data_IF_559505110601
#
_entry.id   IF_559505110601
#
_cell.length_a   1.000
_cell.length_b   1.000
_cell.length_c   1.000
_cell.angle_alpha   90.00
_cell.angle_beta   90.00
_cell.angle_gamma   90.00
#
_symmetry.space_group_name_H-M   'P 1'
#
loop_
_entity.id
_entity.type
_entity.pdbx_description
1 polymer ?
#
# COMPACT_ATOMS: atom_id res chain seq x y z
N UNK A 1 20.52 -5.97 -53.86
CA UNK A 1 20.94 -7.38 -53.80
C UNK A 1 19.17 -7.47 -53.12
N UNK A 2 18.37 -7.72 -54.19
CA UNK A 2 16.93 -7.82 -53.75
C UNK A 2 16.81 -9.00 -52.72
N UNK A 3 15.78 -9.24 -52.02
CA UNK A 3 15.16 -10.12 -51.24
C UNK A 3 13.67 -10.67 -51.98
N UNK A 4 13.68 -11.78 -52.11
CA UNK A 4 11.92 -12.87 -52.88
C UNK A 4 10.91 -12.26 -51.79
N UNK A 5 9.73 -11.88 -52.32
CA UNK A 5 8.66 -11.62 -51.98
C UNK A 5 8.04 -13.11 -52.09
N UNK A 6 7.43 -13.77 -50.95
CA UNK A 6 6.77 -15.03 -51.00
C UNK A 6 5.27 -14.14 -50.61
N UNK A 7 4.41 -14.28 -51.77
CA UNK A 7 3.11 -14.54 -51.66
C UNK A 7 2.56 -15.76 -51.61
N UNK A 8 1.36 -15.90 -51.06
CA UNK A 8 0.68 -16.98 -51.41
C UNK A 8 1.06 -18.36 -50.35
N UNK A 9 -0.37 -18.95 -49.05
CA UNK A 9 -1.46 -19.61 -48.95
C UNK A 9 -1.83 -18.92 -48.03
N UNK A 10 -3.13 -18.76 -47.85
CA UNK A 10 -4.39 -18.64 -47.67
C UNK A 10 -5.41 -19.65 -47.95
N UNK A 11 -5.67 -20.65 -47.54
CA UNK A 11 -6.81 -21.57 -47.34
C UNK A 11 -7.18 -22.64 -46.24
N UNK A 12 -8.12 -22.91 -45.70
CA UNK A 12 -8.55 -24.09 -44.79
C UNK A 12 -8.45 -24.49 -43.74
N UNK A 13 -8.56 -24.11 -42.39
CA UNK A 13 -9.19 -24.66 -41.67
C UNK A 13 -10.39 -24.21 -40.83
N UNK A 14 -11.46 -24.28 -41.18
CA UNK A 14 -12.74 -24.15 -40.88
C UNK A 14 -12.96 -25.64 -40.26
N UNK A 15 -13.07 -26.07 -38.80
CA UNK A 15 -13.80 -27.26 -38.67
C UNK A 15 -14.51 -26.94 -37.20
N UNK A 16 -15.43 -26.45 -37.01
CA UNK A 16 -16.18 -27.29 -35.82
C UNK A 16 -16.11 -27.59 -34.30
N UNK A 17 -16.05 -26.75 -33.34
CA UNK A 17 -16.47 -27.29 -32.03
C UNK A 17 -18.07 -27.10 -31.84
N UNK A 18 -18.69 -28.10 -31.54
CA UNK A 18 -20.38 -28.43 -31.60
C UNK A 18 -20.50 -28.33 -29.87
N UNK A 19 -21.67 -27.88 -29.10
CA UNK A 19 -21.70 -27.59 -27.90
C UNK A 19 -23.26 -28.90 -28.04
N UNK A 20 -22.61 -29.89 -26.64
CA UNK A 20 -24.32 -30.59 -26.29
C UNK A 20 -24.57 -29.91 -25.86
N UNK A 21 -26.67 -29.93 -26.43
CA UNK A 21 -27.20 -29.47 -25.62
C UNK A 21 -27.67 -30.42 -25.37
N UNK A 22 -27.92 -30.14 -23.35
CA UNK A 22 -28.79 -30.86 -22.66
C UNK A 22 -29.98 -30.83 -22.66
N UNK A 23 -30.84 -32.04 -22.88
CA UNK A 23 -32.18 -32.36 -22.51
C UNK A 23 -32.28 -32.72 -21.57
N UNK A 24 -33.53 -32.46 -20.74
CA UNK A 24 -34.42 -32.98 -19.53
C UNK A 24 -35.18 -34.20 -19.92
N UNK A 25 -35.53 -34.53 -18.32
CA UNK A 25 -35.86 -35.91 -18.03
C UNK A 25 -36.27 -35.86 -16.53
N UNK A 26 -36.86 -36.03 -16.25
CA UNK A 26 -38.33 -36.44 -14.83
C UNK A 26 -37.69 -37.27 -13.96
N UNK A 27 -38.26 -36.92 -12.35
CA UNK A 27 -38.94 -37.10 -11.63
C UNK A 27 -38.20 -38.85 -11.07
N UNK A 28 -37.77 -39.05 -9.88
CA UNK A 28 -38.63 -40.14 -8.88
C UNK A 28 -37.63 -39.45 -7.25
N UNK A 29 -39.16 -39.38 -6.49
CA UNK A 29 -38.79 -39.31 -5.14
C UNK A 29 -38.07 -40.55 -4.71
N UNK A 30 -37.03 -40.46 -3.15
CA UNK A 30 -37.06 -41.14 -2.36
C UNK A 30 -36.45 -40.82 -0.88
N UNK A 31 -37.22 -40.69 0.15
CA UNK A 31 -37.10 -40.48 1.67
C UNK A 31 -35.87 -41.10 1.68
N UNK A 32 -34.91 -40.87 3.11
CA UNK A 32 -34.12 -41.33 3.62
C UNK A 32 -32.89 -40.24 4.72
N UNK A 33 -33.93 -39.95 5.86
CA UNK A 33 -32.65 -39.17 6.77
C UNK A 33 -31.42 -39.83 7.26
N UNK A 34 -30.26 -39.11 7.74
CA UNK A 34 -29.23 -39.55 8.19
C UNK A 34 -28.66 -38.24 8.70
N UNK A 35 -28.27 -37.77 10.10
CA UNK A 35 -27.37 -36.97 10.25
C UNK A 35 -26.10 -36.91 10.54
N UNK A 36 -25.51 -36.34 9.79
CA UNK A 36 -24.11 -36.43 10.08
C UNK A 36 -23.87 -34.56 10.06
N UNK A 37 -22.98 -34.26 11.15
CA UNK A 37 -22.89 -32.74 11.09
C UNK A 37 -21.18 -32.80 10.13
N UNK A 38 -21.32 -31.62 9.66
CA UNK A 38 -20.34 -31.93 8.57
C UNK A 38 -20.21 -29.81 9.04
N UNK A 39 -18.73 -29.29 9.92
CA UNK A 39 -18.32 -28.03 10.08
C UNK A 39 -17.30 -28.10 8.66
N UNK A 40 -18.13 -27.69 7.67
CA UNK A 40 -16.86 -26.94 6.32
C UNK A 40 -17.59 -25.50 6.58
N UNK A 41 -16.50 -24.80 7.05
CA UNK A 41 -16.53 -23.56 6.59
C UNK A 41 -15.65 -22.91 5.48
N UNK A 42 -16.43 -22.79 4.57
CA UNK A 42 -16.34 -22.45 3.63
C UNK A 42 -16.39 -20.50 3.91
N UNK A 43 -15.35 -19.82 4.10
CA UNK A 43 -15.30 -18.58 3.88
C UNK A 43 -14.74 -17.60 2.62
N UNK A 44 -15.84 -17.81 1.85
CA UNK A 44 -15.95 -17.25 0.13
C UNK A 44 -16.39 -16.27 0.58
N UNK A 45 -14.96 -14.97 0.95
CA UNK A 45 -15.37 -13.78 0.90
C UNK A 45 -15.32 -12.72 -0.37
N UNK A 46 -16.53 -13.22 -1.13
CA UNK A 46 -16.79 -12.16 -1.92
C UNK A 46 -17.43 -11.37 -1.94
N UNK A 47 -16.39 -9.78 -1.32
CA UNK A 47 -16.93 -8.37 -1.27
C UNK A 47 -16.94 -7.80 -2.22
N UNK A 48 -18.43 -7.76 -3.18
CA UNK A 48 -18.75 -6.86 -4.21
C UNK A 48 -19.09 -6.13 -2.97
N UNK A 49 -18.71 -5.11 -2.64
CA UNK A 49 -19.31 -4.22 -1.89
C UNK A 49 -19.16 -2.90 -3.00
N UNK A 50 -20.28 -2.93 -3.99
CA UNK A 50 -20.32 -1.19 -4.25
C UNK A 50 -20.39 -0.31 -3.71
N UNK A 51 -19.71 0.47 -3.12
CA UNK A 51 -19.28 1.70 -2.42
C UNK A 51 -21.00 2.68 -2.35
N UNK A 52 -21.45 2.01 -0.98
CA UNK A 52 -22.54 2.78 -0.74
C UNK A 52 -22.17 4.78 -0.57
N UNK A 53 -23.08 5.70 -1.64
CA UNK A 53 -22.58 6.97 -1.60
C UNK A 53 -22.04 7.51 -0.35
N UNK A 54 -22.83 6.92 0.95
CA UNK A 54 -23.10 7.63 2.15
C UNK A 54 -21.44 7.88 2.91
N UNK A 55 -20.33 6.61 2.80
CA UNK A 55 -19.17 6.80 3.26
C UNK A 55 -18.11 7.79 1.85
N UNK A 56 -18.49 7.25 0.94
CA UNK A 56 -17.67 8.20 0.15
C UNK A 56 -18.07 9.81 0.03
N UNK A 57 -19.29 10.22 0.20
CA UNK A 57 -19.46 11.91 0.78
C UNK A 57 -18.79 12.15 2.24
N UNK A 58 -19.15 11.44 3.26
CA UNK A 58 -17.95 11.83 4.33
C UNK A 58 -16.84 11.91 4.39
N UNK A 59 -15.77 10.97 3.31
CA UNK A 59 -14.63 11.38 2.82
C UNK A 59 -14.10 12.59 2.28
N UNK A 60 -15.05 12.68 1.53
CA UNK A 60 -14.99 14.12 0.40
C UNK A 60 -14.81 14.61 1.70
N UNK A 61 -16.14 15.62 2.70
CA UNK A 61 -16.43 16.02 3.31
C UNK A 61 -15.20 16.74 3.98
N UNK A 62 -14.62 15.62 4.83
CA UNK A 62 -13.46 15.48 5.59
C UNK A 62 -12.25 16.47 4.78
N UNK A 63 -12.13 15.68 3.25
CA UNK A 63 -10.95 16.11 2.58
C UNK A 63 -11.21 17.39 2.64
N UNK A 64 -12.23 18.10 1.69
CA UNK A 64 -12.07 19.23 1.70
C UNK A 64 -11.89 20.23 3.15
N UNK A 65 -12.58 19.70 4.22
CA UNK A 65 -12.65 20.23 5.45
C UNK A 65 -10.87 20.76 5.93
N UNK A 66 -10.34 19.51 5.74
CA UNK A 66 -9.03 19.22 6.14
C UNK A 66 -8.42 19.84 5.29
N UNK A 67 -8.08 19.89 3.50
CA UNK A 67 -7.99 20.66 2.93
C UNK A 67 -8.03 22.55 3.44
N UNK A 68 -8.56 22.75 3.43
CA UNK A 68 -8.93 24.14 3.87
C UNK A 68 -8.67 24.52 5.14
N UNK A 69 -8.04 23.97 6.14
CA UNK A 69 -7.75 23.78 7.81
C UNK A 69 -5.98 23.80 6.75
N UNK A 70 -5.25 22.80 6.39
CA UNK A 70 -4.08 23.38 6.12
C UNK A 70 -3.73 24.34 4.95
N UNK A 71 -4.50 25.09 4.45
CA UNK A 71 -4.07 26.39 3.97
C UNK A 71 -4.37 27.43 4.92
N UNK A 72 -5.11 27.29 6.21
CA UNK A 72 -5.40 28.36 7.15
C UNK A 72 -3.90 28.37 7.64
N UNK A 73 -3.94 27.00 8.31
CA UNK A 73 -2.76 27.00 8.94
C UNK A 73 -1.49 26.85 8.33
N UNK A 74 -0.74 26.94 7.15
CA UNK A 74 0.35 27.14 6.32
C UNK A 74 0.41 28.77 6.36
N UNK A 75 -0.72 29.56 6.34
CA UNK A 75 -0.93 31.22 5.88
C UNK A 75 -0.78 31.79 7.34
N UNK A 76 -1.61 31.06 8.24
CA UNK A 76 -1.15 31.53 9.28
C UNK A 76 0.00 31.46 9.93
N UNK A 77 0.64 30.20 9.54
CA UNK A 77 1.93 29.92 10.29
C UNK A 77 2.97 31.04 9.56
N UNK A 78 3.01 31.41 8.24
CA UNK A 78 3.61 31.97 7.89
C UNK A 78 3.57 33.68 8.30
N UNK A 79 2.12 34.27 8.63
CA UNK A 79 1.92 35.44 9.06
C UNK A 79 2.24 35.49 10.48
N UNK A 80 1.78 34.11 11.24
CA UNK A 80 2.57 34.61 12.89
C UNK A 80 3.55 34.26 13.42
N UNK A 81 4.76 34.10 12.55
CA UNK A 81 5.78 33.50 12.99
C UNK A 81 5.82 32.03 13.64
N UNK A 82 4.91 31.60 13.84
CA UNK A 82 4.84 29.99 14.67
C UNK A 82 5.02 28.99 13.69
N UNK A 83 6.45 28.13 14.31
CA UNK A 83 7.21 26.98 13.33
C UNK A 83 5.73 25.62 14.25
N UNK A 84 4.91 25.59 15.26
CA UNK A 84 4.30 24.54 15.43
C UNK A 84 3.08 24.84 14.44
N UNK A 85 2.47 25.83 13.75
CA UNK A 85 1.11 26.15 12.71
C UNK A 85 1.63 25.51 11.92
N UNK A 86 3.28 25.68 11.49
CA UNK A 86 3.85 25.44 10.36
C UNK A 86 4.10 23.67 10.09
N UNK A 87 4.55 23.60 11.29
CA UNK A 87 4.72 21.84 11.67
C UNK A 87 3.30 20.50 11.43
N UNK A 88 2.33 21.51 11.92
CA UNK A 88 1.02 20.96 11.71
C UNK A 88 0.25 21.17 10.66
N UNK A 89 0.56 22.19 9.81
CA UNK A 89 0.14 22.33 8.34
C UNK A 89 0.93 21.51 7.82
N UNK A 90 2.64 21.45 7.60
CA UNK A 90 3.13 20.34 6.97
C UNK A 90 2.44 18.49 7.31
N UNK A 91 2.08 18.77 8.34
CA UNK A 91 1.59 17.22 8.95
C UNK A 91 0.85 16.80 7.47
N UNK A 92 -0.20 17.90 7.81
CA UNK A 92 -1.71 17.61 6.90
C UNK A 92 -1.48 17.65 5.18
N UNK A 93 -0.70 18.29 5.16
CA UNK A 93 -0.16 18.47 3.51
C UNK A 93 0.33 16.86 3.29
N UNK A 94 1.64 16.32 3.97
CA UNK A 94 1.51 14.79 3.62
C UNK A 94 0.37 13.94 3.09
N UNK A 95 -0.44 14.05 4.66
CA UNK A 95 -1.46 13.06 4.35
C UNK A 95 -2.59 13.51 3.12
N UNK A 96 -2.94 14.57 2.73
CA UNK A 96 -3.43 14.98 1.93
C UNK A 96 -2.55 14.83 -0.02
N UNK A 97 -1.53 14.80 0.35
CA UNK A 97 -0.63 14.72 -0.90
C UNK A 97 -0.59 12.85 -0.55
N UNK A 98 -0.42 12.44 0.35
CA UNK A 98 -0.36 11.02 -0.21
C UNK A 98 -1.70 10.24 -0.59
N UNK A 99 -2.85 10.91 -0.31
CA UNK A 99 -4.22 10.31 -0.94
C UNK A 99 -4.16 10.74 -2.57
N UNK A 100 -3.37 11.72 -2.77
CA UNK A 100 -3.46 12.54 -3.98
C UNK A 100 -3.00 11.75 -4.83
N UNK A 101 -1.42 11.33 -4.69
CA UNK A 101 -0.46 10.33 -5.18
C UNK A 101 -1.27 9.13 -5.49
N UNK A 102 -1.98 8.32 -4.28
CA UNK A 102 -2.74 6.84 -4.67
C UNK A 102 -3.73 7.22 -5.03
N UNK A 103 -4.41 8.06 -5.38
CA UNK A 103 -5.48 8.06 -6.42
C UNK A 103 -4.89 8.33 -7.71
N UNK A 104 -3.60 8.97 -7.99
CA UNK A 104 -3.19 8.82 -9.45
C UNK A 104 -2.59 7.91 -9.76
N UNK A 105 -2.09 7.38 -9.02
CA UNK A 105 -1.21 6.37 -9.11
C UNK A 105 -2.41 4.62 -9.43
N UNK A 106 -3.43 4.79 -8.53
CA UNK A 106 -4.46 3.97 -9.03
C UNK A 106 -4.71 3.96 -10.45
N UNK A 107 -5.31 5.31 -11.08
CA UNK A 107 -5.62 5.91 -11.72
C UNK A 107 -4.56 5.10 -13.21
N UNK A 108 -3.33 5.34 -12.65
CA UNK A 108 -1.77 5.01 -13.92
C UNK A 108 -1.90 3.44 -13.67
N UNK A 109 -2.15 2.80 -12.53
CA UNK A 109 -1.98 1.35 -12.69
C UNK A 109 -3.04 1.11 -13.22
N UNK A 110 -4.55 1.15 -13.42
CA UNK A 110 -5.42 0.59 -14.16
C UNK A 110 -4.62 0.58 -15.43
N UNK A 111 -4.26 1.16 -16.52
CA UNK A 111 -3.23 1.10 -17.56
C UNK A 111 -3.07 -0.28 -17.41
N UNK A 112 -3.55 -0.69 -19.04
CA UNK A 112 -3.17 -2.10 -19.16
C UNK A 112 -1.90 -2.12 -19.75
N UNK A 113 -1.00 -3.26 -19.44
CA UNK A 113 -0.03 -3.67 -19.38
C UNK A 113 0.44 -3.49 -21.06
N UNK A 114 1.40 -3.13 -21.02
CA UNK A 114 1.95 -2.88 -22.45
C UNK A 114 3.44 -3.46 -22.91
N UNK A 115 3.60 -3.49 -24.32
CA UNK A 115 5.27 -4.23 -24.56
C UNK A 115 6.12 -3.79 -24.00
N UNK A 116 6.88 -2.61 -23.21
CA UNK A 116 7.31 -1.90 -22.55
C UNK A 116 7.37 -2.01 -21.22
N UNK A 117 5.95 -1.79 -21.05
CA UNK A 117 5.74 -2.46 -19.50
C UNK A 117 4.80 -3.33 -19.34
N UNK A 118 5.55 -4.58 -19.10
CA UNK A 118 5.01 -5.94 -18.76
C UNK A 118 4.11 -5.96 -17.90
N UNK A 119 4.65 -5.76 -16.01
CA UNK A 119 4.24 -5.93 -15.71
C UNK A 119 3.07 -4.50 -15.34
N UNK A 120 3.35 -3.51 -15.97
CA UNK A 120 1.73 -2.13 -16.06
C UNK A 120 2.97 -1.25 -15.73
N UNK A 121 1.80 -0.39 -14.79
CA UNK A 121 2.32 0.30 -14.43
C UNK A 121 2.48 0.71 -11.81
N UNK A 122 2.25 -0.74 -11.74
CA UNK A 122 2.24 -0.74 -10.40
C UNK A 122 3.34 -0.30 -9.77
N UNK A 123 4.24 -0.18 -9.97
CA UNK A 123 5.59 0.76 -9.06
C UNK A 123 5.48 2.10 -9.19
N UNK A 124 4.71 3.15 -9.60
CA UNK A 124 4.31 4.39 -9.74
C UNK A 124 4.18 4.52 -8.67
N UNK A 125 3.02 3.81 -8.07
CA UNK A 125 2.38 4.28 -6.75
C UNK A 125 3.67 4.09 -5.82
N UNK A 126 4.57 2.76 -5.48
CA UNK A 126 5.48 2.60 -4.81
C UNK A 126 6.86 4.42 -4.71
N UNK A 127 6.93 4.23 -5.76
CA UNK A 127 7.85 5.67 -6.19
C UNK A 127 7.28 7.33 -5.38
N UNK A 128 5.78 6.88 -6.15
CA UNK A 128 5.05 8.22 -5.80
C UNK A 128 5.02 8.52 -4.10
N UNK A 129 4.95 6.90 -3.39
CA UNK A 129 4.81 7.31 -2.45
C UNK A 129 6.38 7.48 -1.42
N UNK A 130 7.47 6.51 -2.03
CA UNK A 130 8.69 7.10 -1.45
C UNK A 130 8.96 9.04 -1.97
N UNK A 131 8.65 9.15 -2.97
CA UNK A 131 8.85 10.76 -3.28
C UNK A 131 7.94 11.53 -1.68
N UNK A 132 6.86 10.90 -1.59
CA UNK A 132 5.83 11.89 -0.98
C UNK A 132 6.48 11.33 0.43
N UNK A 133 7.08 10.46 1.15
CA UNK A 133 7.81 10.06 1.94
C UNK A 133 9.33 11.02 2.24
N UNK A 134 9.94 11.01 1.43
CA UNK A 134 11.29 12.07 1.84
C UNK A 134 10.90 13.35 1.42
N UNK A 135 10.08 14.02 1.08
CA UNK A 135 9.35 15.02 0.64
C UNK A 135 9.16 15.34 2.84
N UNK A 136 8.36 14.76 3.18
CA UNK A 136 7.98 15.08 4.34
C UNK A 136 9.33 14.79 5.26
N UNK A 137 9.95 14.09 5.55
CA UNK A 137 11.04 13.48 5.76
C UNK A 137 12.03 14.63 5.99
N UNK A 138 12.25 15.79 5.18
CA UNK A 138 13.21 16.73 4.49
C UNK A 138 12.38 17.85 4.99
N UNK A 139 11.08 18.04 4.88
CA UNK A 139 10.22 18.81 5.74
C UNK A 139 10.42 18.81 7.12
N UNK A 140 10.36 17.88 7.86
CA UNK A 140 9.68 17.35 9.11
C UNK A 140 11.85 17.87 9.78
N UNK A 141 13.03 17.25 9.16
CA UNK A 141 14.44 18.24 9.12
C UNK A 141 14.77 19.58 9.51
N UNK A 142 14.07 19.86 8.72
CA UNK A 142 13.92 21.49 8.24
C UNK A 142 13.41 22.37 9.46
N UNK A 143 12.10 21.82 10.00
CA UNK A 143 11.17 22.00 11.55
C UNK A 143 12.23 22.04 12.17
N UNK A 144 12.89 20.89 12.45
CA UNK A 144 13.86 20.61 13.64
C UNK A 144 14.27 21.57 13.88
N UNK A 145 15.65 21.86 12.58
CA UNK A 145 16.58 22.71 12.87
C UNK A 145 16.13 24.23 12.70
N UNK A 146 14.90 24.55 12.32
CA UNK A 146 14.43 25.83 12.52
C UNK A 146 14.19 25.90 13.98
N UNK A 147 13.51 25.10 14.66
CA UNK A 147 13.03 25.03 15.94
C UNK A 147 14.37 25.24 17.10
N UNK A 148 15.71 24.35 16.34
CA UNK A 148 16.71 24.40 17.11
C UNK A 148 17.71 25.78 17.18
N UNK A 149 17.18 26.58 15.42
CA UNK A 149 17.99 27.77 15.72
C UNK A 149 17.03 29.10 16.38
N UNK A 150 15.92 28.55 16.61
CA UNK A 150 15.01 29.76 17.30
C UNK A 150 14.86 29.63 19.16
N UNK A 151 15.81 28.41 19.60
CA UNK A 151 15.79 28.49 20.46
C UNK A 151 17.33 29.79 21.16
N UNK A 152 18.56 30.36 20.02
CA UNK A 152 19.64 30.91 19.55
C UNK A 152 18.61 32.14 19.81
N UNK A 153 17.86 32.25 18.82
CA UNK A 153 17.75 33.33 17.85
C UNK A 153 15.72 33.70 18.21
N UNK A 154 15.18 34.10 19.39
CA UNK A 154 13.48 33.64 19.68
C UNK A 154 12.88 35.10 18.53
N UNK A 155 12.04 34.66 18.08
CA UNK A 155 11.20 35.25 17.19
C UNK A 155 10.15 35.73 17.97
N UNK A 156 9.16 36.98 17.95
CA UNK A 156 8.50 37.11 18.48
C UNK A 156 7.27 36.89 17.45
N UNK A 157 6.51 35.80 18.18
CA UNK A 157 5.00 35.30 17.78
C UNK A 157 3.65 35.91 18.15
N UNK A 158 2.92 35.87 17.08
CA UNK A 158 1.93 36.55 17.17
C UNK A 158 0.37 35.58 17.62
N UNK A 159 0.55 35.38 19.04
CA UNK A 159 0.17 34.25 19.63
C UNK A 159 -1.31 34.09 19.52
N UNK A 160 -2.00 35.55 19.46
CA UNK A 160 -3.41 35.86 19.37
C UNK A 160 -4.19 34.59 17.97
N UNK A 161 -3.80 35.77 16.77
CA UNK A 161 -4.39 34.91 15.51
C UNK A 161 -3.49 33.53 16.11
N UNK A 162 -2.31 32.94 16.02
CA UNK A 162 -1.86 31.66 16.01
C UNK A 162 -3.19 30.82 16.84
N UNK A 163 -3.82 31.27 18.23
CA UNK A 163 -4.57 30.63 18.84
C UNK A 163 -5.57 30.38 17.88
N UNK A 164 -6.51 31.67 17.37
CA UNK A 164 -8.00 31.73 16.92
C UNK A 164 -7.57 30.76 15.58
N UNK A 165 -6.26 30.55 14.72
CA UNK A 165 -6.58 29.38 14.04
C UNK A 165 -6.24 27.96 14.32
N UNK A 166 -5.38 27.94 15.20
CA UNK A 166 -5.42 26.16 15.85
C UNK A 166 -7.01 25.99 16.44
N UNK A 167 -7.54 26.91 17.05
CA UNK A 167 -8.54 26.33 17.60
C UNK A 167 -9.98 26.22 16.34
N UNK A 168 -9.90 26.74 15.23
CA UNK A 168 -10.73 26.62 13.77
C UNK A 168 -10.54 25.19 13.40
N UNK A 169 -8.72 25.22 13.52
CA UNK A 169 -8.51 23.63 12.70
C UNK A 169 -8.93 22.83 14.00
N UNK A 170 -8.63 22.77 15.57
CA UNK A 170 -9.07 21.70 16.21
C UNK A 170 -10.98 21.22 16.07
N UNK A 171 -11.50 22.49 16.02
CA UNK A 171 -13.51 22.46 15.71
C UNK A 171 -13.41 21.86 14.84
N UNK A 172 -13.42 21.82 13.79
CA UNK A 172 -13.43 21.29 12.10
C UNK A 172 -12.74 19.82 12.28
N UNK A 173 -11.59 20.06 12.94
CA UNK A 173 -10.80 17.96 13.00
C UNK A 173 -11.96 17.57 14.00
N UNK A 174 -12.61 18.32 15.27
CA UNK A 174 -13.69 17.55 16.13
C UNK A 174 -14.75 17.31 15.39
N UNK A 175 -14.98 18.28 14.66
CA UNK A 175 -16.72 17.45 13.43
C UNK A 175 -16.69 16.59 12.56
N UNK A 176 -15.19 16.60 12.24
CA UNK A 176 -14.71 15.54 10.81
C UNK A 176 -14.66 14.69 11.52
N UNK A 177 -13.82 14.36 12.91
CA UNK A 177 -13.88 13.17 13.52
C UNK A 177 -15.40 12.31 14.13
N UNK A 178 -16.39 13.32 14.00
CA UNK A 178 -17.78 13.56 14.84
C UNK A 178 -18.43 12.71 13.89
N UNK A 179 -18.16 13.51 12.49
CA UNK A 179 -18.82 12.60 11.43
C UNK A 179 -18.14 10.80 10.77
N UNK A 180 -16.92 10.97 11.20
CA UNK A 180 -16.38 9.73 10.52
C UNK A 180 -16.93 8.27 11.80
N UNK A 181 -16.82 9.17 13.39
CA UNK A 181 -17.38 7.78 14.10
C UNK A 181 -18.18 7.29 14.12
N UNK A 182 -19.88 7.63 13.57
CA UNK A 182 -20.77 6.82 13.80
C UNK A 182 -20.24 5.84 12.04
N UNK A 183 -19.51 5.82 11.10
CA UNK A 183 -19.47 5.02 10.02
C UNK A 183 -18.21 4.48 10.33
N UNK A 184 -17.01 4.31 11.30
CA UNK A 184 -15.87 4.28 11.37
C UNK A 184 -15.81 1.78 11.18
N UNK A 185 -17.12 1.50 11.60
CA UNK A 185 -17.11 -0.45 12.04
C UNK A 185 -17.44 -0.28 10.91
N UNK A 186 -18.50 0.64 9.44
CA UNK A 186 -18.24 0.05 8.28
C UNK A 186 -16.98 -0.20 6.81
N UNK A 187 -15.98 0.44 7.61
CA UNK A 187 -14.97 -0.01 6.47
C UNK A 187 -13.44 0.89 7.07
N UNK A 188 -12.48 -0.39 6.85
CA UNK A 188 -11.27 -0.01 7.23
C UNK A 188 -10.97 1.49 6.77
N UNK A 189 -11.06 2.06 5.60
CA UNK A 189 -10.91 3.43 5.22
C UNK A 189 -11.28 4.35 5.76
N UNK A 190 -12.61 4.56 6.50
CA UNK A 190 -13.05 5.51 7.27
C UNK A 190 -12.81 4.98 8.57
N UNK A 191 -11.94 3.94 9.27
CA UNK A 191 -11.41 3.97 10.69
C UNK A 191 -9.77 4.53 10.15
N UNK A 192 -9.15 4.48 9.30
CA UNK A 192 -8.38 5.34 8.97
C UNK A 192 -8.38 6.68 9.03
N UNK A 193 -9.15 7.11 8.21
CA UNK A 193 -9.49 8.28 8.36
C UNK A 193 -10.11 8.86 9.54
N UNK A 194 -10.59 8.36 10.26
CA UNK A 194 -10.85 8.55 11.91
C UNK A 194 -9.78 8.98 12.65
N UNK A 195 -8.72 7.70 12.78
CA UNK A 195 -7.31 7.78 13.20
C UNK A 195 -6.46 9.15 13.27
N UNK A 196 -6.57 9.34 11.82
CA UNK A 196 -6.04 10.43 11.41
C UNK A 196 -5.90 11.71 11.90
N UNK A 197 -7.59 12.04 11.75
CA UNK A 197 -8.29 13.16 12.22
C UNK A 197 -7.68 12.94 13.77
N UNK A 198 -8.17 12.22 14.79
CA UNK A 198 -7.72 12.10 15.70
C UNK A 198 -5.93 12.69 16.26
N UNK A 199 -5.24 12.29 15.22
CA UNK A 199 -3.86 12.60 15.18
C UNK A 199 -3.54 13.89 14.38
N UNK A 200 -4.32 14.99 14.01
CA UNK A 200 -4.12 16.35 13.73
C UNK A 200 -4.88 16.97 14.73
N UNK A 201 -6.17 16.55 15.54
CA UNK A 201 -6.39 17.31 16.91
C UNK A 201 -5.63 17.67 17.70
N UNK A 202 -4.44 16.44 18.02
CA UNK A 202 -3.55 16.33 18.73
C UNK A 202 -2.21 17.60 18.57
N UNK A 203 -2.31 17.70 17.36
CA UNK A 203 -1.61 18.59 17.18
C UNK A 203 -1.68 20.25 16.80
N UNK A 204 -3.10 20.15 16.88
CA UNK A 204 -3.76 21.32 17.26
C UNK A 204 -3.94 21.84 18.76
N UNK A 205 -4.37 20.97 19.72
CA UNK A 205 -4.52 20.87 20.63
C UNK A 205 -2.57 21.40 21.32
N UNK A 206 -1.59 21.08 20.94
CA UNK A 206 -0.20 20.96 21.39
C UNK A 206 0.45 22.98 20.99
N UNK A 207 -0.31 23.28 19.98
CA UNK A 207 -0.25 24.60 19.03
C UNK A 207 -1.04 25.51 20.12
N UNK A 208 -2.37 25.19 20.77
CA UNK A 208 -3.10 25.95 21.32
C UNK A 208 -2.58 25.97 23.02
N UNK A 209 -2.09 24.96 23.55
CA UNK A 209 -1.18 24.67 24.70
C UNK A 209 0.04 26.00 24.40
N UNK A 210 1.22 25.86 23.23
CA UNK A 210 2.06 26.78 23.30
C UNK A 210 1.53 28.15 23.18
N UNK A 211 0.28 28.20 22.42
CA UNK A 211 -0.29 29.72 21.96
C UNK A 211 -0.69 30.21 23.70
N UNK A 212 -1.66 29.54 24.35
CA UNK A 212 -1.99 30.18 25.39
C UNK A 212 -0.80 30.10 26.89
N UNK A 213 0.47 29.63 26.55
CA UNK A 213 1.92 30.04 27.24
C UNK A 213 2.28 31.07 26.88
N UNK A 214 2.62 31.27 25.57
CA UNK A 214 2.90 32.64 25.11
C UNK A 214 2.10 33.83 25.66
N UNK A 215 0.70 33.90 25.39
CA UNK A 215 -0.33 34.88 26.03
C UNK A 215 0.04 35.06 27.41
N UNK A 216 0.21 34.12 28.31
CA UNK A 216 0.03 34.01 29.70
C UNK A 216 1.39 34.57 30.13
N UNK A 217 2.78 34.09 29.63
CA UNK A 217 4.07 34.35 30.07
C UNK A 217 4.62 35.27 29.34
N UNK A 218 4.74 35.76 28.16
CA UNK A 218 5.34 35.81 26.78
C UNK A 218 6.57 34.76 26.18
N UNK A 219 6.63 33.70 26.77
CA UNK A 219 7.81 32.74 26.56
C UNK A 219 7.51 31.88 25.20
N UNK A 220 8.30 33.00 24.35
CA UNK A 220 8.44 32.14 23.08
C UNK A 220 8.66 30.65 22.79
N UNK A 221 9.85 30.43 23.42
CA UNK A 221 10.05 28.96 23.19
C UNK A 221 8.82 27.37 23.34
N UNK A 222 7.56 28.11 24.02
CA UNK A 222 6.82 27.27 23.68
C UNK A 222 6.43 26.80 22.61
N UNK A 223 6.34 27.78 21.63
CA UNK A 223 6.18 27.46 20.13
C UNK A 223 7.10 26.21 19.70
N UNK A 224 8.61 26.43 20.15
CA UNK A 224 9.58 25.77 19.62
C UNK A 224 8.98 24.40 20.15
N UNK A 225 8.96 24.09 21.86
CA UNK A 225 8.50 22.70 22.40
C UNK A 225 7.31 22.26 21.38
N UNK A 226 6.17 23.10 21.28
CA UNK A 226 5.06 22.14 20.27
C UNK A 226 5.94 21.90 18.79
N UNK A 227 6.29 22.50 17.81
CA UNK A 227 6.73 22.05 17.09
C UNK A 227 7.72 21.08 17.45
N UNK A 228 8.78 20.67 18.20
CA UNK A 228 9.61 19.74 18.45
C UNK A 228 8.95 18.38 18.73
N UNK A 229 7.46 18.46 19.24
CA UNK A 229 7.08 17.77 19.93
C UNK A 229 5.58 16.86 18.49
N UNK A 230 5.32 17.80 17.50
CA UNK A 230 4.98 17.21 16.37
C UNK A 230 5.85 16.93 15.25
N UNK A 231 7.02 17.71 15.31
CA UNK A 231 8.38 16.29 14.87
C UNK A 231 8.60 15.23 14.82
N UNK A 232 8.48 15.10 16.39
CA UNK A 232 8.24 13.73 17.01
C UNK A 232 7.69 12.82 16.63
N UNK A 233 6.34 13.53 16.62
CA UNK A 233 5.31 12.35 16.18
C UNK A 233 5.08 12.14 14.34
N UNK A 234 5.68 13.06 13.74
CA UNK A 234 5.72 12.57 12.07
C UNK A 234 6.92 12.18 11.89
N UNK A 235 7.69 12.56 11.83
CA UNK A 235 9.25 11.85 11.67
C UNK A 235 9.15 10.63 11.81
N UNK A 236 8.91 9.56 12.75
CA UNK A 236 9.08 8.12 12.54
C UNK A 236 7.98 7.80 11.75
N UNK A 237 6.97 8.02 11.33
CA UNK A 237 6.16 7.80 10.63
C UNK A 237 6.64 7.97 9.19
N UNK A 238 7.17 8.94 8.69
CA UNK A 238 7.45 9.32 7.04
C UNK A 238 8.92 8.42 7.14
N UNK A 239 9.81 7.86 8.57
CA UNK A 239 10.83 6.90 7.87
C UNK A 239 10.06 5.78 7.88
N UNK A 240 9.33 5.07 8.50
CA UNK A 240 9.05 3.91 8.29
C UNK A 240 8.42 3.68 7.26
N UNK A 241 7.51 4.87 6.46
CA UNK A 241 6.64 4.94 5.11
C UNK A 241 8.02 4.93 4.01
N UNK A 242 9.15 5.39 4.25
CA UNK A 242 10.47 5.71 3.15
C UNK A 242 10.63 4.15 3.28
N UNK A 243 11.33 3.54 4.34
CA UNK A 243 11.97 2.14 4.50
C UNK A 243 11.20 1.18 3.68
N UNK A 244 9.36 1.32 4.02
CA UNK A 244 8.85 0.54 3.12
C UNK A 244 8.66 0.71 2.02
N UNK A 245 8.75 1.51 1.58
CA UNK A 245 8.47 1.71 -0.23
C UNK A 245 10.38 1.29 -0.78
N UNK A 246 11.22 1.45 0.14
CA UNK A 246 12.85 1.34 -0.20
C UNK A 246 12.62 -0.11 -0.45
N UNK A 247 12.36 -0.72 0.56
CA UNK A 247 11.93 -2.16 0.52
C UNK A 247 11.61 -2.95 -0.45
N UNK A 248 10.31 -2.68 -0.72
CA UNK A 248 9.46 -2.95 -2.33
C UNK A 248 10.49 -2.70 -3.50
N UNK A 249 11.01 -1.40 -3.68
CA UNK A 249 11.81 -1.19 -5.20
C UNK A 249 13.27 -2.01 -4.82
N UNK A 250 14.02 -2.02 -3.84
CA UNK A 250 14.96 -3.29 -3.42
C UNK A 250 14.47 -4.53 -3.50
N UNK A 251 13.15 -4.83 -4.07
CA UNK A 251 13.14 -6.28 -4.42
C UNK A 251 12.96 -7.08 -3.12
N UNK A 252 12.84 -7.21 -1.96
CA UNK A 252 12.49 -7.55 -0.54
C UNK A 252 11.53 -8.54 -0.97
N UNK A 253 11.60 -9.42 -0.24
CA UNK A 253 10.59 -10.33 -0.26
C UNK A 253 9.19 -9.47 1.32
N UNK A 254 7.79 -9.98 0.45
CA UNK A 254 6.93 -8.43 1.46
C UNK A 254 6.73 -9.40 2.61
N UNK A 255 6.50 -8.35 3.45
CA UNK A 255 6.04 -8.52 4.63
C UNK A 255 4.84 -9.80 4.52
N UNK A 256 5.05 -11.07 5.80
CA UNK A 256 4.23 -12.45 5.54
C UNK A 256 4.66 -13.46 4.70
N UNK A 257 5.62 -12.92 3.79
CA UNK A 257 6.33 -14.19 3.01
C UNK A 257 7.82 -14.30 3.71
N UNK A 258 7.82 -15.40 4.23
CA UNK A 258 9.61 -16.09 4.71
C UNK A 258 9.43 -17.15 3.66
N UNK A 259 10.90 -16.37 2.92
CA UNK A 259 11.72 -17.08 1.65
C UNK A 259 12.09 -19.06 2.65
N UNK A 260 12.37 -19.11 3.48
CA UNK A 260 12.91 -20.03 3.88
C UNK A 260 11.32 -21.26 4.35
N UNK A 261 10.63 -20.49 4.63
CA UNK A 261 9.08 -20.97 4.61
C UNK A 261 8.62 -21.83 3.05
N UNK A 262 8.80 -20.82 2.44
CA UNK A 262 8.48 -21.14 0.50
C UNK A 262 9.69 -22.02 0.15
N UNK A 263 10.77 -22.07 0.37
CA UNK A 263 11.67 -22.93 0.51
C UNK A 263 11.56 -24.51 0.73
N UNK A 264 11.07 -24.54 1.53
CA UNK A 264 10.18 -25.72 2.91
C UNK A 264 9.34 -26.33 2.03
N UNK A 265 8.35 -25.95 1.56
CA UNK A 265 6.89 -26.18 0.94
C UNK A 265 7.16 -26.39 -0.48
N UNK A 266 8.25 -25.58 -1.02
CA UNK A 266 8.26 -26.22 -1.95
C UNK A 266 9.68 -28.12 -2.68
N UNK A 267 10.27 -28.29 -1.46
CA UNK A 267 10.63 -29.23 -0.77
C UNK A 267 9.81 -30.34 -1.30
N UNK A 268 8.41 -30.32 0.05
CA UNK A 268 8.00 -31.35 0.09
C UNK A 268 7.12 -31.48 -1.20
N UNK A 269 7.15 -30.83 -2.41
CA UNK A 269 6.30 -31.35 -3.56
C UNK A 269 7.10 -32.84 -3.67
N UNK A 270 6.17 -33.41 -4.21
CA UNK A 270 6.73 -35.23 -4.47
C UNK A 270 7.24 -34.94 -5.92
N UNK A 271 8.42 -35.53 -5.84
CA UNK A 271 9.66 -35.69 -7.57
C UNK A 271 10.52 -33.91 -6.94
N UNK A 272 10.41 -33.35 -6.36
CA UNK A 272 11.21 -32.33 -6.34
C UNK A 272 12.62 -32.90 -5.66
N UNK A 273 13.77 -32.54 -5.94
CA UNK A 273 14.84 -33.26 -5.18
C UNK A 273 15.85 -32.02 -4.84
N UNK A 274 15.71 -30.89 -5.55
CA UNK A 274 16.19 -29.61 -4.55
C UNK A 274 15.54 -28.21 -5.39
N UNK A 275 15.91 -27.40 -4.79
CA UNK A 275 15.20 -26.13 -5.04
C UNK A 275 16.22 -25.08 -4.57
N UNK A 276 16.69 -24.87 -5.28
CA UNK A 276 17.22 -22.99 -5.47
C UNK A 276 17.01 -21.90 -6.38
N UNK A 277 17.64 -20.82 -6.04
CA UNK A 277 17.65 -19.52 -6.93
C UNK A 277 16.48 -19.09 -6.55
N UNK A 278 15.81 -19.38 -5.50
CA UNK A 278 14.12 -19.00 -4.81
C UNK A 278 14.34 -17.22 -4.57
N UNK A 279 13.67 -16.10 -5.36
CA UNK A 279 13.01 -15.12 -5.28
C UNK A 279 11.88 -14.95 -4.94
N UNK A 280 11.81 -13.83 -4.25
CA UNK A 280 10.28 -13.49 -3.70
C UNK A 280 10.53 -12.27 -3.81
N UNK A 281 9.30 -11.34 -4.43
CA UNK A 281 9.23 -9.62 -4.70
C UNK A 281 8.00 -9.57 -4.46
N UNK A 282 7.92 -8.21 -4.80
CA UNK A 282 6.09 -7.43 -4.91
C UNK A 282 6.67 -5.80 -5.76
N UNK A 283 5.40 -5.81 -6.68
CA UNK A 283 5.17 -4.68 -7.24
C UNK A 283 4.71 -3.91 -6.40
N UNK A 284 3.82 -4.12 -5.59
CA UNK A 284 3.20 -3.01 -5.02
C UNK A 284 2.88 -3.13 -3.32
N UNK A 285 3.69 -4.16 -3.31
CA UNK A 285 3.93 -4.51 -1.49
C UNK A 285 2.92 -4.91 -0.76
N UNK A 286 1.80 -5.38 -1.99
CA UNK A 286 0.34 -6.37 -1.47
C UNK A 286 0.50 -7.72 -2.34
N UNK A 287 0.99 -7.50 -3.04
CA UNK A 287 0.94 -9.26 -3.83
C UNK A 287 2.30 -9.67 -4.17
N UNK A 288 2.32 -11.04 -3.44
CA UNK A 288 4.14 -11.67 -3.63
C UNK A 288 4.25 -11.81 -5.35
N UNK A 289 5.27 -12.08 -5.72
CA UNK A 289 5.41 -13.23 -6.72
C UNK A 289 6.93 -13.48 -6.58
N UNK A 290 6.95 -15.17 -6.99
CA UNK A 290 8.08 -16.36 -7.17
C UNK A 290 8.89 -16.08 -8.44
N UNK A 291 10.29 -16.34 -8.55
CA UNK A 291 10.80 -17.30 -9.48
C UNK A 291 11.71 -18.47 -8.99
N UNK A 292 11.50 -19.49 -9.27
CA UNK A 292 12.43 -20.31 -8.22
C UNK A 292 13.14 -21.36 -9.49
N UNK A 293 13.95 -22.19 -8.81
CA UNK A 293 14.38 -23.10 -9.78
C UNK A 293 14.10 -24.50 -9.12
N UNK A 294 13.38 -25.64 -9.74
CA UNK A 294 13.80 -27.36 -9.59
C UNK A 294 14.14 -28.10 -9.67
N UNK A 295 14.56 -28.83 -9.32
CA UNK A 295 15.35 -29.99 -10.07
C UNK A 295 14.71 -31.22 -9.49
N UNK A 296 14.17 -31.69 -10.52
CA UNK A 296 13.28 -33.15 -11.02
C UNK A 296 14.01 -34.11 -11.62
N UNK A 297 14.07 -35.47 -10.98
CA UNK A 297 14.67 -36.67 -11.62
C UNK A 297 13.96 -37.10 -13.01
N UNK A 298 14.69 -37.82 -13.86
CA UNK A 298 14.82 -37.77 -14.86
C UNK A 298 13.56 -38.94 -15.15
N UNK A 299 12.44 -39.69 -14.34
CA UNK A 299 11.86 -40.21 -13.86
C UNK A 299 10.79 -39.70 -13.88
N UNK A 300 10.53 -38.80 -13.69
CA UNK A 300 9.38 -37.95 -13.12
C UNK A 300 8.94 -36.91 -14.33
N UNK A 301 7.89 -36.84 -14.21
CA UNK A 301 7.16 -35.78 -14.92
C UNK A 301 7.22 -34.62 -14.55
N UNK A 302 7.86 -33.58 -15.51
CA UNK A 302 8.14 -32.04 -15.26
C UNK A 302 7.03 -31.21 -15.28
N UNK A 303 5.69 -31.74 -16.12
CA UNK A 303 5.30 -31.07 -16.15
C UNK A 303 4.19 -31.49 -14.80
N UNK A 304 3.90 -32.49 -14.65
CA UNK A 304 2.71 -33.04 -12.91
C UNK A 304 3.57 -32.24 -11.81
N UNK A 305 4.92 -31.98 -11.98
CA UNK A 305 5.44 -31.44 -10.80
C UNK A 305 5.43 -29.89 -10.51
N UNK A 306 5.50 -29.24 -12.15
CA UNK A 306 5.40 -27.95 -12.25
C UNK A 306 3.99 -27.60 -11.73
N UNK A 307 2.53 -28.46 -12.03
CA UNK A 307 1.25 -28.06 -11.78
C UNK A 307 1.38 -27.91 -9.99
N UNK A 308 1.69 -29.08 -9.71
CA UNK A 308 1.51 -29.10 -7.98
C UNK A 308 2.52 -28.35 -7.05
N UNK A 309 3.37 -27.39 -7.70
CA UNK A 309 4.48 -26.62 -7.47
C UNK A 309 3.74 -25.40 -7.02
N UNK A 310 3.20 -25.00 -8.40
CA UNK A 310 2.95 -23.88 -8.85
C UNK A 310 1.05 -23.39 -7.58
N UNK A 311 0.49 -24.66 -7.78
CA UNK A 311 -0.82 -24.52 -6.69
C UNK A 311 -0.47 -24.72 -5.65
N UNK A 312 0.55 -24.80 -4.87
CA UNK A 312 1.31 -25.02 -3.69
C UNK A 312 1.60 -23.85 -3.25
N UNK A 313 1.98 -22.70 -4.28
CA UNK A 313 2.62 -21.62 -4.37
C UNK A 313 1.05 -20.35 -4.60
N UNK A 314 0.28 -21.13 -5.16
CA UNK A 314 -0.91 -20.12 -4.91
C UNK A 314 -1.72 -20.26 -3.90
N UNK A 315 -1.79 -21.68 -3.61
CA UNK A 315 -2.66 -21.52 -1.61
C UNK A 315 -1.74 -21.08 -0.77
N UNK A 316 -0.63 -20.31 -1.12
CA UNK A 316 0.37 -19.35 0.17
C UNK A 316 0.11 -18.34 -0.56
N UNK A 317 -0.88 -17.66 -1.73
CA UNK A 317 -1.22 -16.29 -1.87
C UNK A 317 -0.10 -16.00 -2.94
N UNK A 318 0.54 -16.75 -3.29
CA UNK A 318 1.58 -16.09 -4.53
C UNK A 318 0.65 -16.67 -5.79
N UNK A 319 0.45 -15.56 -6.47
CA UNK A 319 -0.19 -16.13 -7.64
C UNK A 319 -0.08 -16.02 -9.03
N UNK A 320 1.32 -15.20 -8.78
CA UNK A 320 2.44 -15.34 -10.08
C UNK A 320 3.39 -15.75 -10.06
N UNK A 321 4.06 -16.77 -10.39
CA UNK A 321 4.95 -17.68 -10.39
C UNK A 321 5.96 -18.07 -11.84
N UNK A 322 7.39 -17.94 -11.49
CA UNK A 322 8.03 -18.59 -12.61
C UNK A 322 8.41 -19.51 -12.29
N UNK A 323 8.71 -20.86 -12.64
CA UNK A 323 9.45 -21.95 -11.98
C UNK A 323 9.68 -22.74 -13.07
N UNK A 324 11.22 -22.82 -13.19
CA UNK A 324 12.14 -23.37 -13.71
C UNK A 324 12.49 -25.28 -13.59
N UNK A 325 12.14 -25.86 -14.31
CA UNK A 325 11.97 -26.92 -14.01
C UNK A 325 13.33 -27.63 -14.72
N UNK A 326 13.97 -28.19 -13.78
CA UNK A 326 15.50 -28.41 -14.23
C UNK A 326 15.50 -29.74 -14.08
N UNK A 327 16.65 -30.41 -14.49
CA UNK A 327 17.15 -32.14 -14.52
C UNK A 327 18.41 -31.99 -13.71
N UNK A 328 18.93 -32.88 -12.95
CA UNK A 328 19.93 -32.77 -11.98
C UNK A 328 21.44 -32.97 -13.21
N UNK A 329 21.22 -33.02 -14.42
CA UNK A 329 22.37 -32.77 -15.62
C UNK A 329 22.29 -31.19 -15.84
N UNK A 330 21.88 -30.40 -15.66
CA UNK A 330 21.80 -29.22 -15.76
C UNK A 330 22.04 -28.28 -14.70
N UNK A 331 21.83 -28.68 -13.61
CA UNK A 331 22.60 -28.04 -12.48
C UNK A 331 23.96 -28.09 -12.87
N UNK A 332 25.03 -28.75 -13.11
CA UNK A 332 26.18 -28.82 -13.33
C UNK A 332 26.67 -27.87 -14.51
N UNK A 333 25.54 -27.59 -15.40
CA UNK A 333 25.82 -26.44 -16.30
C UNK A 333 26.04 -25.03 -16.06
N UNK A 334 24.86 -24.94 -14.71
CA UNK A 334 24.73 -23.67 -14.32
C UNK A 334 25.96 -22.88 -13.53
N UNK A 335 26.97 -23.28 -13.57
CA UNK A 335 28.23 -22.34 -12.67
C UNK A 335 28.05 -21.62 -11.84
N UNK A 336 29.00 -21.37 -10.91
CA UNK A 336 29.03 -21.03 -9.70
C UNK A 336 28.32 -19.61 -9.48
N UNK A 337 28.32 -19.06 -11.13
CA UNK A 337 27.68 -17.64 -11.02
C UNK A 337 26.13 -17.38 -10.71
N UNK A 338 25.57 -17.61 -9.56
CA UNK A 338 24.47 -17.42 -8.67
C UNK A 338 24.98 -16.05 -9.00
N UNK A 339 23.78 -15.29 -9.47
CA UNK A 339 23.72 -13.65 -9.49
C UNK A 339 23.38 -13.44 -8.28
N UNK A 340 22.71 -14.28 -7.66
CA UNK A 340 22.53 -13.69 -6.13
C UNK A 340 23.23 -14.77 -5.01
#
# INVERSE_FOLDING_TARGET
MALPKLEGMSEHVDAAFERPQNRGGADAHHHGSSHSHDHSHAHGHSHSHAPTDAPLRALLIVLVVTGTIFFAELIGGLITGSVALLADAMHMLSDAAGIIIAVIAILIGRRASNAQATFGYRRVEVVAALVNAMTVLGISVWIVVEAIRRLREPVEILAGPMMIIALIGLVANAVSAWILHSQREHSVNVQGAFLHVLADMLGSVAVLIAGGVIMATGWQYADVIASLVIAALVLPRAWQLMMHTLRILLEQAPPGYDPAEIDALLREVDGVVEVHDLHLWSLDGTSALASVHLVVPEDRDPAAVLCVAQEALQERGIAHSTIQVERPSHVEHEGPHNVC
#
